data_IF_956116247210
#
_entry.id   IF_956116247210
#
_cell.length_a   1.000
_cell.length_b   1.000
_cell.length_c   1.000
_cell.angle_alpha   90.00
_cell.angle_beta   90.00
_cell.angle_gamma   90.00
#
_symmetry.space_group_name_H-M   'P 1'
#
loop_
_entity.id
_entity.type
_entity.pdbx_description
1 polymer ?
#
# COMPACT_ATOMS: atom_id res chain seq x y z
N UNK A 1 3.16 7.83 5.17
CA UNK A 1 3.31 6.28 4.75
C UNK A 1 3.98 5.35 4.99
N UNK A 2 5.84 5.88 5.44
CA UNK A 2 6.10 4.24 6.20
C UNK A 2 5.55 3.53 7.87
N UNK A 3 4.86 4.60 8.35
CA UNK A 3 4.07 3.49 9.61
C UNK A 3 2.57 2.68 9.08
N UNK A 4 1.94 3.16 7.70
CA UNK A 4 0.88 2.22 7.36
C UNK A 4 1.34 1.07 6.50
N UNK A 5 2.73 1.11 5.68
CA UNK A 5 3.23 -0.04 5.16
C UNK A 5 3.83 -0.58 6.46
N UNK A 6 4.59 -0.24 7.64
CA UNK A 6 5.30 -1.26 8.32
C UNK A 6 4.15 -1.66 9.54
N UNK A 7 2.66 -1.16 9.63
CA UNK A 7 1.98 -2.38 10.33
C UNK A 7 1.03 -3.51 9.08
N UNK A 8 1.39 -2.87 8.11
CA UNK A 8 0.61 -3.69 6.71
C UNK A 8 1.71 -4.84 6.25
N UNK A 9 2.91 -4.92 6.91
CA UNK A 9 4.13 -5.66 6.32
C UNK A 9 4.76 -6.51 7.84
N UNK A 10 4.78 -5.59 8.99
CA UNK A 10 5.91 -5.59 10.25
C UNK A 10 7.04 -5.34 9.42
N UNK A 11 7.32 -5.11 8.88
CA UNK A 11 8.71 -4.36 8.34
C UNK A 11 9.20 -3.09 9.21
N UNK A 12 10.94 -3.18 9.00
CA UNK A 12 11.20 -2.42 9.74
C UNK A 12 11.48 -1.10 9.43
N UNK A 13 11.46 0.30 9.79
CA UNK A 13 11.73 1.66 9.45
C UNK A 13 13.00 1.73 9.49
N UNK A 14 13.93 1.98 8.92
CA UNK A 14 15.30 1.90 8.86
C UNK A 14 15.64 3.08 9.10
N UNK A 15 15.25 3.77 8.68
CA UNK A 15 16.08 5.11 8.42
C UNK A 15 14.82 6.36 8.27
N UNK A 16 14.90 7.76 8.83
CA UNK A 16 14.19 8.38 8.79
C UNK A 16 14.41 9.61 9.27
N UNK A 17 13.80 10.78 8.52
CA UNK A 17 13.94 12.37 8.81
C UNK A 17 13.05 12.78 8.63
N UNK A 18 12.69 14.31 8.66
CA UNK A 18 11.79 14.98 8.35
C UNK A 18 10.97 15.53 6.72
N UNK A 19 11.61 14.66 6.16
CA UNK A 19 11.54 14.87 4.56
C UNK A 19 11.49 13.44 3.54
N UNK A 20 12.07 12.10 4.29
CA UNK A 20 12.40 10.60 3.81
C UNK A 20 12.12 9.47 5.29
N UNK A 21 11.68 8.31 4.11
CA UNK A 21 11.60 7.35 5.66
C UNK A 21 11.57 6.41 4.50
N UNK A 22 12.35 5.16 5.04
CA UNK A 22 13.21 4.05 4.58
C UNK A 22 12.90 2.37 5.14
N UNK A 23 12.04 1.62 4.35
CA UNK A 23 10.92 0.36 5.15
C UNK A 23 11.68 -0.47 4.44
N UNK A 24 12.35 -1.69 4.89
CA UNK A 24 12.64 -3.10 4.17
C UNK A 24 13.15 -4.03 5.53
N UNK A 25 12.96 -5.34 5.39
CA UNK A 25 13.99 -6.22 6.06
C UNK A 25 14.61 -7.31 5.05
N UNK A 26 14.71 -6.70 4.21
CA UNK A 26 15.46 -7.23 3.18
C UNK A 26 16.29 -7.00 1.89
N UNK A 27 16.71 -7.28 0.90
CA UNK A 27 17.53 -6.50 -0.10
C UNK A 27 17.32 -5.26 -0.84
N UNK A 28 15.46 -4.98 -0.32
CA UNK A 28 14.71 -4.13 -0.97
C UNK A 28 13.65 -3.67 -0.17
N UNK A 29 13.90 -2.37 -0.21
CA UNK A 29 12.97 -0.97 0.32
C UNK A 29 12.49 0.10 -0.06
N UNK A 30 11.53 -0.31 0.62
CA UNK A 30 10.60 1.19 0.19
C UNK A 30 11.15 2.80 0.93
N UNK A 31 11.18 3.34 -0.19
CA UNK A 31 11.86 4.78 0.30
C UNK A 31 10.24 5.91 -0.33
N UNK A 32 10.17 6.93 1.49
CA UNK A 32 8.94 7.24 1.02
C UNK A 32 9.56 8.77 1.56
N UNK A 33 9.21 9.79 0.55
CA UNK A 33 9.66 11.11 0.17
C UNK A 33 8.18 11.85 0.41
N UNK A 34 8.78 13.10 0.97
CA UNK A 34 7.49 14.13 1.13
C UNK A 34 7.39 14.95 0.39
N UNK A 35 6.36 15.07 0.00
CA UNK A 35 5.66 15.83 -1.63
C UNK A 35 4.97 17.34 -1.16
N UNK A 36 5.35 18.22 -0.62
CA UNK A 36 4.28 19.28 -0.12
C UNK A 36 3.27 19.39 -1.28
N UNK A 37 1.97 19.05 -0.86
CA UNK A 37 0.78 19.50 -1.31
C UNK A 37 0.02 18.02 -2.83
N UNK A 38 1.14 16.98 -2.18
CA UNK A 38 0.94 15.40 -2.83
C UNK A 38 -0.65 15.44 -2.86
N UNK A 39 -1.14 15.31 -3.81
CA UNK A 39 -2.22 14.66 -4.29
C UNK A 39 -2.15 12.78 -5.00
N UNK A 40 -2.89 12.65 -4.10
CA UNK A 40 -3.17 10.93 -4.78
C UNK A 40 -3.90 10.62 -6.08
N UNK A 41 -3.10 9.65 -6.70
CA UNK A 41 -4.08 9.42 -7.86
C UNK A 41 -5.59 9.09 -7.54
N UNK A 42 -6.03 9.19 -8.57
CA UNK A 42 -7.82 8.86 -8.57
C UNK A 42 -7.74 7.41 -8.65
N UNK A 43 -8.95 6.56 -8.81
CA UNK A 43 -9.25 5.47 -9.00
C UNK A 43 -10.30 5.33 -9.95
N UNK A 44 -10.90 5.30 -11.18
CA UNK A 44 -9.70 4.69 -11.54
C UNK A 44 -8.89 5.90 -13.24
N UNK A 45 -7.84 5.67 -12.77
CA UNK A 45 -6.55 6.15 -13.55
C UNK A 45 -5.84 5.78 -14.01
N UNK A 46 -5.18 6.75 -15.59
CA UNK A 46 -4.37 5.90 -16.50
C UNK A 46 -2.53 6.53 -16.53
N UNK A 47 -2.77 7.29 -14.97
CA UNK A 47 -1.62 7.54 -14.60
C UNK A 47 -0.62 6.49 -14.27
N UNK A 48 0.82 6.44 -14.56
CA UNK A 48 1.64 5.10 -14.37
C UNK A 48 2.18 5.24 -12.61
N UNK A 49 1.81 4.36 -12.04
CA UNK A 49 1.94 4.41 -10.33
C UNK A 49 2.52 3.24 -10.13
N UNK A 50 3.65 3.27 -9.52
CA UNK A 50 4.04 2.20 -8.56
C UNK A 50 3.23 1.27 -7.95
N UNK A 51 3.05 -0.31 -8.19
CA UNK A 51 2.33 -1.17 -8.34
C UNK A 51 2.83 -2.30 -7.09
N UNK A 52 2.14 -2.70 -6.09
CA UNK A 52 2.59 -3.45 -4.95
C UNK A 52 1.59 -4.31 -4.84
N UNK A 53 2.31 -5.53 -4.78
CA UNK A 53 1.55 -6.70 -5.07
C UNK A 53 1.88 -8.06 -3.56
N UNK A 54 0.76 -7.85 -3.22
CA UNK A 54 1.39 -8.76 -1.70
C UNK A 54 0.41 -9.67 -1.59
N UNK A 55 1.17 -11.25 -1.11
CA UNK A 55 0.65 -12.32 -1.00
C UNK A 55 0.22 -12.42 0.34
N UNK A 56 -0.93 -13.23 0.37
CA UNK A 56 -1.14 -13.21 1.81
C UNK A 56 -2.05 -14.54 2.12
N UNK A 57 -2.17 -15.04 3.68
CA UNK A 57 -2.84 -16.40 3.60
C UNK A 57 -4.31 -16.36 3.82
N UNK A 58 -4.93 -15.16 4.12
CA UNK A 58 -6.14 -14.95 3.97
C UNK A 58 -6.78 -13.30 3.71
N UNK A 59 -6.96 -13.24 2.73
CA UNK A 59 -7.41 -12.10 1.58
C UNK A 59 -8.37 -11.64 2.69
N UNK A 60 -9.65 -12.27 3.14
CA UNK A 60 -10.83 -11.49 3.86
C UNK A 60 -10.51 -10.75 5.11
N UNK A 61 -9.50 -11.48 6.33
CA UNK A 61 -8.78 -10.83 6.98
C UNK A 61 -7.76 -9.88 6.79
N UNK A 62 -7.07 -9.84 5.84
CA UNK A 62 -6.33 -8.95 5.24
C UNK A 62 -6.74 -7.40 5.04
N UNK A 63 -7.79 -7.38 3.80
CA UNK A 63 -8.65 -6.39 3.38
C UNK A 63 -9.12 -5.75 5.15
N UNK A 64 -10.03 -6.58 6.21
CA UNK A 64 -10.23 -5.63 6.94
C UNK A 64 -9.19 -5.56 8.00
N UNK A 65 -7.78 -5.71 8.02
CA UNK A 65 -6.86 -5.44 8.97
C UNK A 65 -6.59 -3.81 8.24
N UNK A 66 -6.36 -4.23 6.78
CA UNK A 66 -5.72 -3.01 5.88
C UNK A 66 -6.50 -1.57 6.04
N UNK A 67 -8.53 -2.25 5.84
CA UNK A 67 -9.14 -1.09 6.18
C UNK A 67 -8.70 -0.51 7.48
N UNK A 68 -8.90 -0.95 8.26
CA UNK A 68 -8.85 -0.35 10.40
C UNK A 68 -7.64 0.42 9.93
N UNK A 69 -6.82 -0.04 9.43
CA UNK A 69 -5.54 1.02 9.53
C UNK A 69 -5.37 2.09 8.33
N UNK A 70 -6.28 2.20 7.69
CA UNK A 70 -6.56 3.88 6.81
C UNK A 70 -6.63 3.37 5.50
N UNK A 71 -6.34 2.03 4.78
CA UNK A 71 -6.90 2.02 2.92
C UNK A 71 -8.29 2.24 2.99
N UNK A 72 -8.28 2.58 1.75
CA UNK A 72 -9.80 2.15 1.16
C UNK A 72 -9.56 1.06 -0.21
N UNK A 73 -10.70 0.43 -0.18
CA UNK A 73 -11.22 -0.11 -0.99
C UNK A 73 -12.14 0.18 -2.04
N UNK A 74 -11.73 0.48 -3.55
CA UNK A 74 -12.15 1.10 -4.80
C UNK A 74 -13.59 0.04 -5.14
N UNK A 75 -14.82 0.50 -5.59
CA UNK A 75 -16.19 -0.22 -5.91
C UNK A 75 -15.49 -0.74 -7.22
N UNK A 76 -14.69 -0.15 -8.03
CA UNK A 76 -14.46 -0.81 -9.18
C UNK A 76 -13.07 -2.25 -8.64
N UNK A 77 -13.46 -3.24 -9.09
CA UNK A 77 -12.36 -4.31 -9.10
C UNK A 77 -12.35 -5.30 -10.17
N UNK A 78 -11.26 -4.76 -11.08
CA UNK A 78 -10.61 -5.41 -11.87
C UNK A 78 -10.63 -6.92 -11.44
N UNK A 79 -9.62 -7.62 -10.72
CA UNK A 79 -9.52 -9.03 -10.79
C UNK A 79 -10.45 -9.62 -10.14
N UNK A 80 -11.60 -9.18 -9.74
CA UNK A 80 -12.37 -10.39 -9.21
C UNK A 80 -12.46 -11.10 -8.58
N UNK A 81 -12.36 -12.18 -8.27
CA UNK A 81 -12.04 -13.20 -7.17
C UNK A 81 -10.25 -13.86 -7.22
N UNK A 82 -9.36 -12.91 -8.06
CA UNK A 82 -8.41 -13.68 -8.34
C UNK A 82 -6.95 -12.97 -7.22
N UNK A 83 -7.58 -11.55 -6.80
CA UNK A 83 -6.80 -10.71 -6.08
C UNK A 83 -7.80 -9.27 -5.86
N UNK A 84 -7.28 -8.22 -4.74
CA UNK A 84 -8.46 -7.21 -4.30
C UNK A 84 -7.55 -6.09 -4.44
N UNK A 85 -7.77 -5.23 -5.08
CA UNK A 85 -6.99 -3.75 -5.34
C UNK A 85 -7.80 -2.94 -3.68
N UNK A 86 -6.65 -2.09 -3.17
CA UNK A 86 -6.93 -1.85 -2.11
C UNK A 86 -6.26 0.23 -2.69
N UNK A 87 -6.54 0.89 -1.96
CA UNK A 87 -5.75 1.83 -2.06
C UNK A 87 -5.34 2.35 -0.52
N UNK A 88 -4.08 3.08 -0.48
CA UNK A 88 -3.08 2.92 0.63
C UNK A 88 -3.79 4.94 1.04
N UNK A 89 -3.59 5.03 2.66
CA UNK A 89 -4.37 6.57 2.66
C UNK A 89 -3.74 7.59 2.11
N UNK A 90 -2.76 7.59 1.15
CA UNK A 90 -2.60 8.34 -0.12
C UNK A 90 -3.06 8.03 -1.12
N UNK A 91 -3.85 7.42 -1.34
CA UNK A 91 -4.69 6.84 -2.62
C UNK A 91 -3.92 5.97 -3.38
N UNK A 92 -2.58 5.53 -3.70
CA UNK A 92 -1.25 4.66 -4.40
C UNK A 92 -2.09 3.47 -4.25
N UNK A 93 -2.35 2.93 -5.39
CA UNK A 93 -3.11 1.24 -5.56
C UNK A 93 -2.20 -0.07 -5.47
N UNK A 94 -2.66 -0.50 -4.33
CA UNK A 94 -1.84 -1.88 -4.52
C UNK A 94 -2.55 -3.30 -4.42
N UNK A 95 -2.43 -4.42 -4.85
CA UNK A 95 -3.27 -5.30 -4.73
C UNK A 95 -2.63 -6.76 -3.50
N UNK A 96 -3.69 -6.75 -2.97
CA UNK A 96 -3.54 -8.38 -2.14
C UNK A 96 -4.51 -9.89 -2.65
N UNK A 97 -3.46 -10.73 -2.72
CA UNK A 97 -3.81 -11.79 -2.92
C UNK A 97 -3.99 -13.31 -2.43
N UNK A 98 -4.40 -14.40 -2.25
CA UNK A 98 -3.59 -15.61 -1.65
C UNK A 98 -2.63 -15.90 -1.98
N UNK A 99 -1.53 -16.36 -1.22
CA UNK A 99 -0.43 -17.01 -1.28
C UNK A 99 -0.69 -18.58 -1.66
#
# INVERSE_FOLDING_TARGET
>A
MAEFYRNATGWRINDSDADSAYLGDGPVQLAFQRVDGYRGPGWPDAGKHAHLDFAVDDVAAAVTELLALGATKPEFQPGGDQWTVLADPEGHPFCIAAT
#
